data_IF_482033349160
#
_entry.id   IF_482033349160
#
_cell.length_a   1.000
_cell.length_b   1.000
_cell.length_c   1.000
_cell.angle_alpha   90.00
_cell.angle_beta   90.00
_cell.angle_gamma   90.00
#
_symmetry.space_group_name_H-M   'P 1'
#
loop_
_entity.id
_entity.type
_entity.pdbx_description
1 polymer ?
#
# COMPACT_ATOMS: atom_id res chain seq x y z
N UNK A 1 -12.76 17.90 -20.32
CA UNK A 1 -11.74 18.87 -20.23
C UNK A 1 -11.14 18.39 -19.12
N UNK A 2 -9.73 17.86 -19.89
CA UNK A 2 -8.43 17.01 -18.92
C UNK A 2 -7.69 18.16 -18.37
N UNK A 3 -8.02 18.64 -17.15
CA UNK A 3 -7.36 19.55 -16.38
C UNK A 3 -5.99 18.65 -15.80
N UNK A 4 -5.08 18.94 -16.54
CA UNK A 4 -3.29 19.54 -16.21
C UNK A 4 -2.87 17.88 -15.68
N UNK A 5 -2.27 16.87 -15.88
CA UNK A 5 -0.92 16.56 -15.47
C UNK A 5 0.14 17.51 -15.85
N UNK A 6 0.36 18.16 -15.40
CA UNK A 6 1.89 18.53 -15.56
C UNK A 6 3.27 17.59 -15.52
N UNK A 7 4.58 17.79 -16.01
CA UNK A 7 4.92 17.01 -16.37
C UNK A 7 6.06 16.87 -14.41
N UNK A 8 5.40 17.61 -13.70
CA UNK A 8 6.23 18.08 -12.42
C UNK A 8 5.45 18.08 -11.60
N UNK A 9 4.95 16.52 -11.43
CA UNK A 9 4.33 16.16 -10.05
C UNK A 9 2.54 16.41 -9.79
N UNK A 10 2.18 16.10 -8.41
CA UNK A 10 0.77 16.13 -8.17
C UNK A 10 0.06 17.87 -7.93
N UNK A 11 0.06 18.57 -8.61
CA UNK A 11 -0.74 19.81 -8.53
C UNK A 11 -1.92 20.06 -7.69
N UNK A 12 -1.98 21.44 -7.17
CA UNK A 12 -2.67 21.95 -6.02
C UNK A 12 -4.14 21.46 -6.49
N UNK A 13 -4.29 22.02 -7.48
CA UNK A 13 -5.29 22.10 -8.51
C UNK A 13 -6.25 20.46 -8.23
N UNK A 14 -5.51 19.35 -8.45
CA UNK A 14 -5.88 18.38 -8.82
C UNK A 14 -6.05 17.85 -6.86
N UNK A 15 -5.22 18.15 -5.81
CA UNK A 15 -5.33 17.74 -4.59
C UNK A 15 -6.75 18.46 -4.48
N UNK A 16 -7.09 19.60 -4.46
CA UNK A 16 -8.57 20.49 -4.20
C UNK A 16 -9.56 19.71 -4.65
N UNK A 17 -9.75 19.05 -5.91
CA UNK A 17 -10.52 18.05 -7.10
C UNK A 17 -10.43 16.72 -5.49
N UNK A 18 -9.41 15.87 -5.62
CA UNK A 18 -9.19 14.93 -4.39
C UNK A 18 -10.37 15.10 -3.70
N UNK A 19 -9.74 16.23 -2.58
CA UNK A 19 -10.75 16.35 -1.87
C UNK A 19 -12.12 16.65 -1.57
N UNK A 20 -12.15 17.36 -2.23
CA UNK A 20 -13.72 17.72 -2.89
C UNK A 20 -14.79 16.41 -3.10
N UNK A 21 -14.02 15.58 -3.85
CA UNK A 21 -14.70 13.96 -3.86
C UNK A 21 -14.66 13.38 -3.30
N UNK A 22 -13.50 12.92 -2.16
CA UNK A 22 -13.67 12.49 -0.85
C UNK A 22 -14.35 12.97 0.52
N UNK A 23 -14.62 14.32 -0.25
CA UNK A 23 -16.00 14.81 0.73
C UNK A 23 -17.24 14.58 0.57
N UNK A 24 -17.19 14.46 -0.77
CA UNK A 24 -18.59 14.75 -1.43
C UNK A 24 -19.26 12.83 -1.32
N UNK A 25 -17.90 11.80 -1.01
CA UNK A 25 -18.14 10.26 -1.12
C UNK A 25 -17.99 10.03 -2.61
N UNK A 26 -17.65 10.58 -3.19
CA UNK A 26 -17.44 10.19 -4.87
C UNK A 26 -16.62 9.28 -5.08
N UNK A 27 -16.51 8.42 -5.95
CA UNK A 27 -15.61 7.45 -7.09
C UNK A 27 -14.29 8.56 -7.35
N UNK A 28 -13.25 7.95 -6.58
CA UNK A 28 -12.15 9.01 -7.07
C UNK A 28 -11.17 8.02 -7.92
N UNK A 29 -10.68 8.19 -8.92
CA UNK A 29 -10.04 7.81 -9.93
C UNK A 29 -9.19 8.73 -10.52
N UNK A 30 -8.06 8.85 -10.57
CA UNK A 30 -6.86 9.23 -10.81
C UNK A 30 -5.67 9.04 -11.54
N UNK A 31 -5.30 9.23 -12.79
CA UNK A 31 -3.74 9.02 -13.47
C UNK A 31 -3.17 9.76 -12.65
N UNK A 32 -1.43 9.54 -12.17
CA UNK A 32 -0.50 10.44 -11.38
C UNK A 32 0.64 9.98 -12.58
N UNK A 33 1.48 11.06 -12.25
CA UNK A 33 2.58 11.10 -13.02
C UNK A 33 3.46 9.62 -12.91
N UNK A 34 4.39 9.52 -13.62
CA UNK A 34 5.19 8.00 -13.61
C UNK A 34 4.50 6.95 -14.00
N UNK A 35 3.32 7.21 -14.02
CA UNK A 35 2.09 5.88 -14.67
C UNK A 35 1.47 5.98 -13.33
N UNK A 36 1.76 6.46 -12.01
CA UNK A 36 0.90 6.18 -10.77
C UNK A 36 -0.94 6.34 -11.27
N UNK A 37 -1.39 5.34 -9.88
CA UNK A 37 -2.78 5.11 -10.28
C UNK A 37 -3.15 5.89 -8.73
N UNK A 38 -4.74 6.47 -8.42
CA UNK A 38 -5.49 6.92 -7.28
C UNK A 38 -6.49 5.82 -7.84
N UNK A 39 -6.94 5.18 -7.03
CA UNK A 39 -8.70 4.53 -7.15
C UNK A 39 -9.28 4.56 -5.57
N UNK A 40 -10.44 5.32 -5.53
CA UNK A 40 -11.15 5.14 -3.81
C UNK A 40 -12.53 5.16 -4.63
N UNK A 41 -13.24 3.95 -4.33
CA UNK A 41 -14.12 3.24 -4.81
C UNK A 41 -15.59 4.38 -4.18
N UNK A 42 -15.49 4.34 -2.74
CA UNK A 42 -16.24 5.39 -1.81
C UNK A 42 -15.76 5.87 -0.32
N UNK A 43 -15.98 6.31 0.21
CA UNK A 43 -15.72 6.65 1.53
C UNK A 43 -15.30 5.41 2.33
N UNK A 44 -13.27 5.02 2.38
CA UNK A 44 -13.31 4.00 2.87
C UNK A 44 -12.03 4.05 4.41
N UNK A 45 -12.08 3.81 5.63
CA UNK A 45 -11.35 4.37 6.50
C UNK A 45 -10.12 3.68 6.09
N UNK A 46 -9.16 3.12 5.00
CA UNK A 46 -8.18 2.98 4.89
C UNK A 46 -7.92 3.48 3.59
N UNK A 47 -6.33 3.15 3.04
CA UNK A 47 -5.18 3.47 1.83
C UNK A 47 -4.61 2.10 1.82
N UNK A 48 -4.49 1.74 0.84
CA UNK A 48 -3.39 0.17 0.32
C UNK A 48 -2.52 1.37 -0.66
N UNK A 49 -0.87 1.08 -0.21
CA UNK A 49 -0.27 1.73 -0.89
C UNK A 49 0.50 1.36 -1.62
N UNK A 50 1.14 1.01 -3.07
CA UNK A 50 2.48 0.44 -3.31
C UNK A 50 3.59 1.45 -4.00
N UNK A 51 4.29 1.86 -3.60
CA UNK A 51 5.78 2.60 -4.35
C UNK A 51 6.43 1.39 -5.30
N UNK A 52 6.58 1.96 -6.76
CA UNK A 52 7.38 0.59 -7.66
C UNK A 52 8.42 1.83 -8.25
N UNK A 53 9.83 1.24 -8.20
CA UNK A 53 10.52 2.21 -9.59
C UNK A 53 10.01 2.47 -10.69
N UNK A 54 9.46 1.61 -11.45
CA UNK A 54 8.73 1.40 -12.63
C UNK A 54 7.42 0.58 -12.79
N UNK A 55 6.45 0.87 -13.37
CA UNK A 55 5.35 -0.22 -13.52
C UNK A 55 6.21 -1.88 -13.66
N UNK A 56 6.83 -1.66 -13.93
CA UNK A 56 7.50 -3.56 -14.50
C UNK A 56 8.21 -4.00 -13.22
N UNK A 57 9.09 -3.44 -12.31
CA UNK A 57 9.52 -3.76 -10.85
C UNK A 57 8.62 -4.79 -10.24
N UNK A 58 7.66 -4.59 -10.06
CA UNK A 58 6.95 -5.62 -9.50
C UNK A 58 5.29 -5.65 -9.98
N UNK A 59 5.09 -5.84 -10.91
CA UNK A 59 3.38 -6.07 -11.75
C UNK A 59 3.13 -6.86 -10.81
N UNK A 60 3.34 -7.90 -10.41
CA UNK A 60 2.45 -8.71 -9.30
C UNK A 60 1.74 -8.20 -8.27
N UNK A 61 3.06 -7.44 -7.59
CA UNK A 61 2.20 -6.62 -6.13
C UNK A 61 1.45 -5.57 -6.82
N UNK A 62 1.68 -5.32 -7.55
CA UNK A 62 0.90 -3.96 -8.34
C UNK A 62 -0.77 -4.63 -8.99
N UNK A 63 -1.14 -5.87 -9.98
CA UNK A 63 -2.45 -6.77 -9.84
C UNK A 63 -2.70 -7.30 -8.70
N UNK A 64 -2.04 -7.28 -7.45
CA UNK A 64 -3.22 -7.71 -6.43
C UNK A 64 -3.43 -6.45 -5.62
N UNK A 65 -2.71 -5.33 -5.97
CA UNK A 65 -3.12 -3.76 -6.00
C UNK A 65 -4.61 -3.47 -6.39
N UNK A 66 -4.51 -4.01 -7.66
CA UNK A 66 -5.99 -3.77 -8.64
C UNK A 66 -6.99 -4.28 -8.01
N UNK A 67 -7.01 -5.01 -7.01
CA UNK A 67 -8.05 -5.62 -6.74
C UNK A 67 -8.84 -4.86 -4.88
N UNK A 68 -8.19 -4.02 -4.75
CA UNK A 68 -8.66 -3.31 -3.79
C UNK A 68 -9.37 -2.21 -3.84
N UNK A 69 -10.44 -1.53 -2.93
CA UNK A 69 -11.42 -0.73 -3.01
C UNK A 69 -10.34 0.97 -2.67
N UNK A 70 -9.88 0.59 -2.19
CA UNK A 70 -8.66 2.10 -1.94
C UNK A 70 -7.66 1.72 -2.22
N UNK A 71 -6.85 2.21 -3.10
CA UNK A 71 -5.56 1.73 -3.11
C UNK A 71 -5.02 3.19 -4.44
N UNK A 72 -2.96 2.93 -3.75
CA UNK A 72 -2.73 4.31 -4.43
C UNK A 72 -1.42 3.10 -4.98
N UNK A 73 -1.01 2.91 -6.37
CA UNK A 73 0.11 2.73 -6.32
C UNK A 73 0.57 3.88 -7.25
N UNK A 74 1.80 4.05 -6.95
CA UNK A 74 3.14 5.29 -7.19
C UNK A 74 4.19 4.92 -7.14
N UNK A 75 4.98 5.82 -7.79
CA UNK A 75 6.33 5.75 -8.04
C UNK A 75 7.23 6.01 -6.81
N UNK A 76 8.13 5.17 -6.74
CA UNK A 76 9.55 5.67 -5.57
C UNK A 76 10.46 6.30 -5.57
N UNK A 77 10.39 7.26 -7.40
CA UNK A 77 11.22 8.20 -7.92
C UNK A 77 11.45 9.43 -6.02
N UNK A 78 12.48 9.70 -6.01
CA UNK A 78 12.83 10.70 -4.99
C UNK A 78 12.33 12.16 -5.35
N UNK A 79 11.66 12.29 -6.77
CA UNK A 79 11.82 13.87 -6.77
C UNK A 79 10.25 13.90 -6.86
N UNK A 80 9.26 12.69 -6.44
CA UNK A 80 7.88 13.02 -6.49
C UNK A 80 7.13 12.51 -5.36
N UNK A 81 8.40 11.96 -3.85
CA UNK A 81 8.11 11.92 -2.61
C UNK A 81 7.31 12.69 -1.73
N UNK A 82 7.86 13.76 -2.02
CA UNK A 82 7.06 14.98 -1.44
C UNK A 82 5.52 15.49 -1.62
N UNK A 83 5.00 14.73 -2.75
CA UNK A 83 4.18 15.20 -3.76
C UNK A 83 2.92 14.21 -3.32
N UNK A 84 3.64 12.61 -3.10
CA UNK A 84 3.19 11.18 -2.95
C UNK A 84 2.66 11.63 -1.44
N UNK A 85 3.50 11.87 -0.62
CA UNK A 85 3.02 12.20 0.79
C UNK A 85 2.26 13.07 1.35
N UNK A 86 1.97 14.18 0.78
CA UNK A 86 0.93 15.29 0.47
C UNK A 86 -0.40 15.03 0.31
N UNK A 87 -0.23 14.01 -0.91
CA UNK A 87 -1.57 13.00 -1.28
C UNK A 87 -1.97 12.40 -0.17
N UNK A 88 -0.85 11.48 -0.05
CA UNK A 88 -1.43 10.23 1.27
C UNK A 88 -2.31 10.76 2.58
N UNK A 89 -1.02 12.12 3.20
CA UNK A 89 -1.75 12.87 4.36
C UNK A 89 -3.30 13.71 3.68
N UNK A 90 -3.43 14.61 2.60
CA UNK A 90 -4.92 14.52 2.39
C UNK A 90 -5.65 13.63 2.40
N UNK A 91 -5.87 12.33 2.06
CA UNK A 91 -6.78 11.84 1.79
C UNK A 91 -6.71 10.68 3.49
N UNK A 92 -5.86 10.73 4.21
CA UNK A 92 -5.89 10.09 5.28
C UNK A 92 -6.81 11.23 6.54
N UNK A 93 -6.12 12.38 5.98
CA UNK A 93 -7.20 13.47 6.94
C UNK A 93 -8.93 13.99 6.28
N UNK A 94 -8.71 13.64 5.17
CA UNK A 94 -10.47 14.19 4.69
C UNK A 94 -11.44 13.17 5.23
N UNK A 95 -10.80 11.77 5.33
CA UNK A 95 -11.24 10.29 5.42
C UNK A 95 -11.19 10.33 7.08
N UNK A 96 -10.31 10.66 7.34
CA UNK A 96 -9.79 10.41 9.13
C UNK A 96 -10.88 10.96 10.40
N UNK A 97 -11.51 12.23 9.08
CA UNK A 97 -12.46 13.67 10.08
C UNK A 97 -13.82 12.99 9.93
N UNK A 98 -14.02 11.98 8.92
CA UNK A 98 -15.28 11.15 9.09
C UNK A 98 -15.37 10.17 9.67
N UNK A 99 -14.46 9.11 9.81
CA UNK A 99 -14.44 7.73 10.56
C UNK A 99 -13.82 7.84 11.85
N UNK A 100 -13.17 9.46 12.59
CA UNK A 100 -12.47 9.30 13.22
C UNK A 100 -11.09 8.39 13.56
N UNK A 101 -10.82 7.74 12.71
CA UNK A 101 -9.10 7.04 12.31
C UNK A 101 -9.03 6.90 11.16
N UNK A 102 -7.87 6.84 10.44
CA UNK A 102 -7.44 6.07 9.23
C UNK A 102 -6.27 5.05 9.28
N UNK A 103 -6.43 4.23 8.26
CA UNK A 103 -5.45 3.03 7.95
C UNK A 103 -4.89 3.46 6.62
N UNK A 104 -3.97 3.14 7.11
CA UNK A 104 -2.61 3.14 5.96
C UNK A 104 -1.72 2.22 5.62
N UNK A 105 -1.97 1.23 4.99
CA UNK A 105 -1.00 -0.22 4.69
C UNK A 105 0.26 0.28 3.40
N UNK A 106 1.36 -0.03 3.53
CA UNK A 106 2.01 0.58 2.91
C UNK A 106 2.63 -1.35 1.95
N UNK A 107 2.34 -1.55 0.96
CA UNK A 107 2.43 -3.02 0.36
C UNK A 107 3.51 -2.81 -0.48
N UNK A 108 4.11 -4.06 -0.35
CA UNK A 108 5.30 -4.41 -1.04
C UNK A 108 6.06 -5.91 -1.15
N UNK A 109 6.35 -6.95 -2.05
CA UNK A 109 7.18 -7.86 -2.68
C UNK A 109 8.02 -7.97 -1.63
N UNK A 110 8.92 -9.24 -1.28
CA UNK A 110 10.17 -9.60 -0.75
C UNK A 110 10.90 -10.39 -1.53
N UNK A 111 12.07 -10.13 -2.19
CA UNK A 111 12.73 -10.80 -2.86
C UNK A 111 12.57 -12.59 -2.35
N UNK A 112 12.40 -13.54 -3.14
CA UNK A 112 12.41 -14.79 -2.70
C UNK A 112 13.88 -15.67 -2.44
N UNK A 113 14.43 -15.24 -1.58
CA UNK A 113 16.03 -15.78 -1.03
C UNK A 113 16.09 -17.46 -1.97
N UNK A 114 14.82 -18.14 -2.53
CA UNK A 114 14.96 -19.55 -2.76
C UNK A 114 14.86 -20.25 -3.93
N UNK A 115 15.52 -20.71 -4.46
CA UNK A 115 16.26 -21.54 -5.83
C UNK A 115 15.15 -22.43 -5.50
N UNK A 116 13.40 -22.40 -6.12
CA UNK A 116 12.83 -23.25 -6.22
C UNK A 116 12.70 -24.76 -6.12
N UNK A 117 12.45 -25.71 -5.44
CA UNK A 117 12.04 -26.96 -5.57
C UNK A 117 10.59 -27.14 -5.89
N UNK A 118 10.62 -27.02 -6.96
CA UNK A 118 8.84 -26.86 -8.01
C UNK A 118 7.93 -28.05 -7.45
N UNK A 119 8.77 -28.76 -6.47
CA UNK A 119 7.93 -30.14 -6.04
C UNK A 119 7.03 -29.62 -4.84
N UNK A 120 7.32 -28.57 -3.83
CA UNK A 120 6.87 -28.54 -2.63
C UNK A 120 6.02 -26.87 -2.94
N UNK A 121 4.46 -27.08 -2.91
CA UNK A 121 4.05 -25.81 -3.04
C UNK A 121 4.71 -24.64 -1.23
N UNK A 122 4.59 -23.62 -1.66
CA UNK A 122 5.54 -23.33 -0.86
C UNK A 122 4.10 -22.31 0.00
N UNK A 123 3.72 -22.24 1.12
CA UNK A 123 2.99 -21.63 2.20
C UNK A 123 2.93 -19.98 1.90
N UNK A 124 2.33 -18.87 1.60
CA UNK A 124 2.34 -17.67 1.26
C UNK A 124 2.45 -17.03 2.64
N UNK A 125 4.03 -16.13 2.31
CA UNK A 125 4.14 -15.62 3.54
C UNK A 125 4.17 -14.19 4.07
N UNK A 126 3.65 -13.78 5.03
CA UNK A 126 3.41 -12.13 5.15
C UNK A 126 4.43 -12.06 6.35
N UNK A 127 4.92 -10.67 6.16
CA UNK A 127 5.57 -9.52 7.22
C UNK A 127 4.80 -8.34 7.64
N UNK A 128 4.19 -8.43 8.66
CA UNK A 128 3.43 -7.25 9.07
C UNK A 128 4.62 -6.39 9.80
N UNK A 129 4.96 -5.13 9.16
CA UNK A 129 6.37 -4.22 9.84
C UNK A 129 5.13 -2.95 10.33
N UNK A 130 5.48 -3.09 11.52
CA UNK A 130 4.66 -1.95 12.54
C UNK A 130 5.37 -1.36 13.19
N UNK A 131 5.34 0.12 13.78
CA UNK A 131 5.75 0.91 14.73
C UNK A 131 5.33 0.31 16.07
N UNK A 132 6.41 0.32 16.97
CA UNK A 132 5.69 -0.56 18.37
C UNK A 132 4.68 -0.01 19.51
N UNK A 133 4.30 1.42 18.97
CA UNK A 133 3.67 2.12 19.72
C UNK A 133 2.36 3.08 19.36
N UNK A 134 2.64 2.62 18.07
CA UNK A 134 1.18 3.63 16.70
C UNK A 134 0.21 2.62 16.69
N UNK A 135 0.60 1.65 16.13
CA UNK A 135 -0.39 1.07 15.60
C UNK A 135 -1.32 -0.19 16.92
N UNK A 136 -2.54 0.15 17.02
CA UNK A 136 -3.29 -0.69 18.00
C UNK A 136 -2.93 -2.02 18.09
N UNK A 137 -2.81 -2.99 19.01
CA UNK A 137 -2.57 -4.53 19.16
C UNK A 137 -3.90 -4.94 18.71
N UNK A 138 -5.43 -4.72 18.60
CA UNK A 138 -6.16 -5.01 18.25
C UNK A 138 -6.33 -5.25 16.51
N UNK A 139 -6.07 -4.16 16.00
CA UNK A 139 -5.51 -4.56 14.49
C UNK A 139 -4.84 -5.38 13.90
N UNK A 140 -3.76 -5.37 14.43
CA UNK A 140 -2.52 -5.97 13.97
C UNK A 140 -3.25 -7.83 14.14
N UNK A 141 -3.47 -8.11 15.16
CA UNK A 141 -3.80 -9.48 15.71
C UNK A 141 -5.11 -9.65 14.61
N UNK A 142 -6.26 -8.64 14.59
CA UNK A 142 -7.34 -8.96 13.41
C UNK A 142 -6.45 -9.28 12.31
N UNK A 143 -5.88 -8.68 11.69
CA UNK A 143 -5.10 -9.08 10.51
C UNK A 143 -4.28 -10.03 10.42
N UNK A 144 -3.77 -10.13 11.24
CA UNK A 144 -2.98 -11.65 11.52
C UNK A 144 -3.93 -12.99 11.26
N UNK A 145 -5.07 -12.95 12.26
CA UNK A 145 -5.84 -13.93 11.95
C UNK A 145 -6.58 -14.15 10.63
N UNK A 146 -6.89 -12.45 9.84
CA UNK A 146 -7.01 -12.58 8.29
C UNK A 146 -6.33 -13.51 7.70
N UNK A 147 -5.06 -12.97 7.30
CA UNK A 147 -4.16 -13.15 6.69
C UNK A 147 -3.66 -15.00 6.74
N UNK A 148 -3.90 -15.34 8.28
CA UNK A 148 -3.30 -16.99 8.63
C UNK A 148 -4.40 -17.56 7.73
N UNK A 149 -5.78 -16.95 7.39
CA UNK A 149 -7.34 -18.08 7.08
C UNK A 149 -7.29 -18.27 5.82
N UNK A 150 -6.13 -17.07 4.85
CA UNK A 150 -5.68 -17.33 3.28
C UNK A 150 -4.77 -18.67 3.56
N UNK A 151 -5.36 -19.44 2.03
CA UNK A 151 -5.26 -20.92 1.39
C UNK A 151 -4.71 -20.65 0.24
N UNK A 152 -3.25 -21.05 0.48
CA UNK A 152 -2.66 -21.56 -1.22
C UNK A 152 -2.73 -22.84 -1.89
N UNK A 153 -3.18 -23.73 -2.41
CA UNK A 153 -2.67 -25.18 -2.64
C UNK A 153 -3.11 -26.16 -1.61
N UNK A 154 -3.98 -25.38 -0.72
CA UNK A 154 -4.19 -26.19 0.81
C UNK A 154 -3.31 -25.72 1.96
N UNK A 155 -2.37 -25.24 2.01
CA UNK A 155 -1.42 -24.79 2.52
C UNK A 155 -1.79 -23.40 3.51
N UNK A 156 -1.50 -23.12 4.73
CA UNK A 156 -1.91 -22.08 5.29
C UNK A 156 -0.52 -21.07 4.97
N UNK A 157 -1.39 -19.43 5.52
CA UNK A 157 -0.02 -18.39 5.33
C UNK A 157 0.64 -18.28 6.51
N UNK A 158 2.05 -18.08 6.37
CA UNK A 158 2.51 -17.86 7.81
C UNK A 158 2.41 -16.43 7.64
N UNK A 159 2.45 -16.18 9.09
CA UNK A 159 2.09 -14.30 9.10
C UNK A 159 3.11 -14.02 10.04
N UNK A 160 3.84 -13.21 10.05
CA UNK A 160 4.75 -12.49 10.95
C UNK A 160 4.39 -11.15 11.52
N UNK A 161 5.21 -10.35 12.98
CA UNK A 161 5.12 -9.41 13.04
C UNK A 161 6.27 -8.67 13.20
N UNK A 162 6.76 -7.10 12.82
CA UNK A 162 8.43 -7.05 13.08
C UNK A 162 8.02 -5.55 13.49
N UNK A 163 8.52 -5.31 14.77
CA UNK A 163 8.37 -4.11 15.42
C UNK A 163 9.60 -3.08 14.58
N UNK A 164 9.46 -2.27 13.80
CA UNK A 164 10.36 -1.23 13.09
C UNK A 164 9.97 0.28 13.36
N UNK A 165 11.36 1.12 13.66
CA UNK A 165 10.81 2.54 14.01
C UNK A 165 10.35 3.02 12.52
N UNK A 166 10.70 2.66 11.26
CA UNK A 166 10.40 3.27 10.06
C UNK A 166 10.03 2.49 8.99
N UNK A 167 8.93 1.94 9.18
CA UNK A 167 7.99 1.04 8.24
C UNK A 167 7.64 0.97 6.93
N UNK A 168 8.56 0.86 6.20
CA UNK A 168 8.74 1.18 4.60
C UNK A 168 9.92 0.74 3.94
N UNK A 169 9.26 0.47 2.86
CA UNK A 169 10.44 -0.43 1.81
C UNK A 169 11.97 0.23 2.06
N UNK A 170 12.74 -1.02 1.85
CA UNK A 170 14.06 -0.66 2.52
C UNK A 170 14.48 0.75 0.73
N UNK A 171 15.46 1.71 1.17
CA UNK A 171 15.70 2.77 0.74
C UNK A 171 14.84 4.08 0.31
N UNK A 172 13.19 3.34 1.35
CA UNK A 172 12.71 4.91 1.09
C UNK A 172 11.74 5.36 2.85
N UNK A 173 11.67 6.57 2.76
CA UNK A 173 11.23 7.22 3.63
C UNK A 173 9.56 6.54 4.49
N UNK A 174 9.27 6.59 5.13
CA UNK A 174 7.51 6.27 5.79
C UNK A 174 7.22 7.39 5.14
N UNK A 175 5.55 7.29 4.89
CA UNK A 175 4.89 8.25 5.41
C UNK A 175 4.26 8.97 6.00
N UNK A 176 4.65 8.79 7.27
CA UNK A 176 4.47 9.07 8.69
C UNK A 176 5.64 9.07 9.37
N UNK A 177 5.85 9.88 10.48
CA UNK A 177 6.53 9.82 11.86
C UNK A 177 5.28 9.55 13.13
N UNK A 178 6.09 8.73 13.89
CA UNK A 178 5.04 8.41 15.20
C UNK A 178 4.37 9.91 15.84
N UNK A 179 5.03 10.47 15.85
CA UNK A 179 4.40 11.82 16.48
C UNK A 179 3.23 12.42 15.54
N UNK A 180 2.86 12.53 14.23
CA UNK A 180 2.55 12.61 13.29
C UNK A 180 1.10 12.05 13.04
N UNK A 181 1.66 10.59 13.02
CA UNK A 181 0.68 9.13 13.36
C UNK A 181 -0.52 9.45 14.38
N UNK A 182 -0.20 9.73 15.53
CA UNK A 182 -0.56 9.98 16.33
C UNK A 182 -1.68 11.22 16.21
N UNK A 183 -0.84 12.38 15.82
CA UNK A 183 -1.68 13.52 15.67
C UNK A 183 -2.69 13.21 14.83
N UNK A 184 -2.79 12.64 13.82
CA UNK A 184 -4.14 12.13 12.59
C UNK A 184 -4.60 11.46 13.17
N UNK A 185 -4.44 10.57 14.18
CA UNK A 185 -4.97 9.02 14.52
C UNK A 185 -4.83 8.09 13.11
N UNK A 186 -3.80 8.43 12.79
CA UNK A 186 -3.73 7.44 11.66
C UNK A 186 -3.15 6.37 12.24
N UNK A 187 -3.66 5.28 12.02
CA UNK A 187 -2.69 3.93 11.67
C UNK A 187 -1.54 3.60 10.51
N UNK A 188 -0.53 3.38 10.75
CA UNK A 188 0.16 3.42 9.50
C UNK A 188 1.35 1.79 9.61
N UNK A 189 1.26 1.32 8.42
CA UNK A 189 2.04 -0.25 9.23
C UNK A 189 2.53 -0.49 7.54
N UNK A 190 3.40 -1.46 7.22
CA UNK A 190 4.00 -1.91 5.93
C UNK A 190 3.60 -3.50 6.44
N UNK A 191 3.51 -3.88 5.19
CA UNK A 191 2.91 -5.22 4.49
C UNK A 191 3.73 -5.91 3.46
N UNK A 192 4.91 -6.44 3.87
CA UNK A 192 5.38 -7.33 3.27
C UNK A 192 5.26 -8.69 2.94
N UNK A 193 5.03 -9.21 1.39
CA UNK A 193 4.78 -10.55 0.93
C UNK A 193 5.31 -11.13 0.03
N UNK A 194 5.40 -12.57 0.14
CA UNK A 194 6.33 -13.29 -0.43
C UNK A 194 5.50 -13.32 -1.99
N UNK A 195 6.00 -13.20 -3.01
CA UNK A 195 5.84 -13.29 -4.85
C UNK A 195 5.29 -14.28 -4.88
N UNK A 196 4.60 -15.46 -4.08
CA UNK A 196 3.91 -16.34 -4.69
C UNK A 196 3.39 -16.50 -5.80
N UNK A 197 3.05 -15.38 -6.69
CA UNK A 197 2.49 -15.21 -7.63
C UNK A 197 3.32 -14.97 -8.96
N UNK A 198 4.52 -14.97 -8.45
CA UNK A 198 6.01 -15.20 -9.65
C UNK A 198 6.64 -16.53 -9.03
N UNK A 199 7.04 -16.91 -10.18
CA UNK A 199 7.92 -18.14 -11.06
C UNK A 199 9.11 -17.14 -10.41
N UNK A 200 9.91 -18.48 -9.20
CA UNK A 200 10.83 -17.77 -9.26
C UNK A 200 12.06 -18.11 -9.78
N UNK A 201 11.93 -18.70 -10.76
CA UNK A 201 13.11 -19.14 -11.42
C UNK A 201 13.51 -18.39 -12.78
N UNK A 202 11.74 -18.00 -13.51
CA UNK A 202 11.95 -17.08 -14.63
C UNK A 202 11.75 -15.70 -14.47
N UNK A 203 11.00 -15.82 -13.32
CA UNK A 203 10.52 -13.95 -12.83
C UNK A 203 9.20 -14.08 -13.48
N UNK A 204 8.37 -14.76 -13.89
CA UNK A 204 7.42 -14.59 -14.91
C UNK A 204 6.27 -14.47 -13.91
N UNK A 205 4.98 -14.01 -14.45
CA UNK A 205 3.36 -13.54 -13.31
C UNK A 205 2.97 -14.46 -13.13
N UNK A 206 2.29 -15.43 -12.97
CA UNK A 206 1.76 -16.33 -13.19
C UNK A 206 0.13 -15.57 -13.42
N UNK A 207 -0.71 -15.98 -14.69
CA UNK A 207 -1.87 -15.47 -14.81
C UNK A 207 -2.93 -15.36 -13.72
N UNK A 208 -3.79 -14.17 -13.71
CA UNK A 208 -4.78 -14.04 -13.00
C UNK A 208 -5.94 -14.74 -13.18
#
# INVERSE_FOLDING_TARGET
MSAGLTDNGISRELLAKIEKKLADNQLVRYKLPANGRLHIDRQLPFLVVHRCADETADVGTGQLLLGEASFLQTTAEPALQANIKQLVHLIAQVQGQHFGAFLVIELWSRESETTADLETPHSPGFCIIAPEQVVPDRILQTLVHALQAIRLRGKHAKVTIEYQKQPAPVGLQPFYDDAHAKQQHVAVFGLELDAVYRDAQSGAVYPF
#
